data_IF_027261244382
#
_entry.id   IF_027261244382
#
_cell.length_a   1.000
_cell.length_b   1.000
_cell.length_c   1.000
_cell.angle_alpha   90.00
_cell.angle_beta   90.00
_cell.angle_gamma   90.00
#
_symmetry.space_group_name_H-M   'P 1'
#
loop_
_entity.id
_entity.type
_entity.pdbx_description
1 polymer ?
#
# COMPACT_ATOMS: atom_id res chain seq x y z
N UNK A 1 27.00 -0.52 -41.40
CA UNK A 1 26.23 -1.31 -40.47
C UNK A 1 25.18 -0.37 -39.68
N UNK A 2 24.01 -0.26 -40.11
CA UNK A 2 23.14 0.57 -38.70
C UNK A 2 22.82 -0.48 -37.43
N UNK A 3 22.87 -0.39 -36.61
CA UNK A 3 21.85 -1.30 -35.22
C UNK A 3 21.05 -0.89 -35.65
N UNK A 4 20.07 -1.82 -36.45
CA UNK A 4 18.52 -1.64 -35.96
C UNK A 4 18.43 -1.59 -34.51
N UNK A 5 17.71 -0.42 -33.90
CA UNK A 5 17.15 -0.64 -32.89
C UNK A 5 16.05 -1.39 -32.94
N UNK A 6 15.98 -2.79 -32.12
CA UNK A 6 15.11 -3.45 -31.85
C UNK A 6 14.21 -2.35 -31.15
N UNK A 7 13.02 -2.24 -31.18
CA UNK A 7 11.87 -1.53 -30.23
C UNK A 7 12.05 -2.99 -29.10
N UNK A 8 11.86 -1.88 -27.47
CA UNK A 8 11.65 -3.26 -26.72
C UNK A 8 10.41 -3.31 -26.72
N UNK A 9 10.80 -4.76 -26.37
CA UNK A 9 9.42 -5.82 -26.35
C UNK A 9 8.63 -5.30 -24.95
N UNK A 10 7.13 -5.77 -24.44
CA UNK A 10 6.60 -5.14 -23.22
C UNK A 10 7.91 -5.71 -22.18
N UNK A 11 8.05 -4.44 -21.55
CA UNK A 11 9.03 -4.40 -19.97
C UNK A 11 8.14 -5.46 -18.85
N UNK A 12 9.28 -6.81 -18.76
CA UNK A 12 8.25 -7.00 -17.09
C UNK A 12 8.60 -6.10 -16.17
N UNK A 13 7.62 -6.73 -15.68
CA UNK A 13 7.64 -5.84 -13.78
C UNK A 13 9.10 -5.97 -13.54
N UNK A 14 9.79 -6.84 -12.83
CA UNK A 14 11.15 -6.83 -12.40
C UNK A 14 12.32 -5.78 -12.91
N UNK A 15 11.69 -5.70 -14.81
CA UNK A 15 12.86 -5.21 -15.66
C UNK A 15 12.24 -3.53 -15.13
N UNK A 16 10.89 -3.63 -15.24
CA UNK A 16 10.81 -2.20 -14.61
C UNK A 16 11.19 -1.55 -13.58
N UNK A 17 11.10 -2.34 -12.75
CA UNK A 17 11.58 -2.00 -10.81
C UNK A 17 13.40 -1.69 -10.96
N UNK A 18 13.95 -2.65 -11.86
CA UNK A 18 15.39 -2.56 -12.32
C UNK A 18 15.80 -1.00 -12.57
N UNK A 19 14.97 -0.78 -13.50
CA UNK A 19 15.29 0.14 -14.57
C UNK A 19 15.33 1.49 -13.38
N UNK A 20 14.88 1.55 -12.08
CA UNK A 20 14.57 2.90 -11.35
C UNK A 20 16.29 3.17 -10.60
N UNK A 21 16.62 1.68 -10.64
CA UNK A 21 18.32 1.27 -9.99
C UNK A 21 19.16 1.57 -10.99
N UNK A 22 18.79 1.72 -12.24
CA UNK A 22 20.40 1.75 -13.56
C UNK A 22 19.96 0.07 -13.66
N UNK A 23 19.24 -0.63 -13.32
CA UNK A 23 19.74 -1.91 -13.84
C UNK A 23 21.08 -2.61 -13.01
N UNK A 24 21.11 -2.05 -11.44
CA UNK A 24 22.46 -2.72 -11.28
C UNK A 24 22.90 -4.02 -11.28
N UNK A 25 24.31 -4.65 -11.80
CA UNK A 25 24.56 -5.96 -12.19
C UNK A 25 24.29 -6.55 -10.54
N UNK A 26 24.69 -7.89 -10.61
CA UNK A 26 24.92 -8.65 -9.84
C UNK A 26 26.27 -8.47 -8.47
N UNK A 27 26.13 -8.54 -7.37
CA UNK A 27 27.23 -7.84 -6.48
C UNK A 27 27.85 -9.25 -5.62
N UNK A 28 29.41 -9.53 -6.33
CA UNK A 28 30.08 -9.95 -5.83
C UNK A 28 30.89 -9.97 -4.55
N UNK A 29 30.58 -8.68 -4.01
CA UNK A 29 31.44 -8.54 -2.52
C UNK A 29 30.32 -7.72 -1.84
N UNK A 30 29.54 -8.58 -0.80
CA UNK A 30 29.10 -8.21 0.15
C UNK A 30 29.95 -7.95 1.11
N UNK A 31 29.70 -7.38 2.19
CA UNK A 31 30.45 -6.68 3.55
C UNK A 31 28.95 -6.67 4.24
N UNK A 32 27.80 -6.34 4.04
CA UNK A 32 26.61 -6.18 4.53
C UNK A 32 26.64 -7.69 5.37
N UNK A 33 26.94 -8.05 6.88
CA UNK A 33 25.96 -9.21 7.85
C UNK A 33 24.42 -9.06 7.14
N UNK A 34 24.22 -10.64 7.00
CA UNK A 34 22.83 -10.93 7.45
C UNK A 34 22.37 -10.79 8.33
N UNK A 35 20.75 -10.41 8.73
CA UNK A 35 20.08 -9.91 9.79
C UNK A 35 20.08 -11.55 10.83
N UNK A 36 20.05 -12.75 10.37
CA UNK A 36 19.65 -13.90 11.32
C UNK A 36 21.02 -14.50 10.98
N UNK A 37 22.38 -14.03 10.64
CA UNK A 37 23.21 -14.64 10.29
C UNK A 37 23.51 -15.70 9.27
N UNK A 38 22.72 -15.35 7.78
CA UNK A 38 22.71 -16.48 7.41
C UNK A 38 23.80 -15.83 6.15
N UNK A 39 25.02 -15.14 6.50
CA UNK A 39 25.58 -14.45 5.43
C UNK A 39 26.45 -14.86 4.57
N UNK A 40 26.31 -16.13 4.15
CA UNK A 40 26.83 -17.05 3.23
C UNK A 40 25.54 -17.25 1.74
N UNK A 41 24.50 -17.15 2.47
CA UNK A 41 23.24 -17.29 1.89
C UNK A 41 22.69 -15.66 0.93
N UNK A 42 23.05 -14.70 2.28
CA UNK A 42 23.02 -13.18 1.25
C UNK A 42 23.95 -13.14 0.20
N UNK A 43 25.65 -13.57 0.47
CA UNK A 43 26.90 -13.26 -0.74
C UNK A 43 25.91 -14.21 -1.68
N UNK A 44 25.37 -15.75 -1.55
CA UNK A 44 24.90 -16.19 -2.95
C UNK A 44 24.09 -15.75 -3.49
N UNK A 45 22.81 -15.21 -3.43
CA UNK A 45 21.75 -14.39 -3.23
C UNK A 45 22.20 -13.24 -3.77
N UNK A 46 22.84 -12.73 -3.81
CA UNK A 46 23.41 -11.12 -4.13
C UNK A 46 24.32 -11.30 -5.41
N UNK A 47 25.18 -12.41 -5.51
CA UNK A 47 25.87 -13.32 -6.63
C UNK A 47 24.57 -14.09 -7.74
N UNK A 48 23.61 -14.24 -7.25
CA UNK A 48 22.74 -14.77 -8.47
C UNK A 48 22.05 -13.53 -9.50
N UNK A 49 21.75 -14.05 -10.60
CA UNK A 49 20.92 -13.40 -11.75
C UNK A 49 19.45 -12.98 -11.39
N UNK A 50 19.09 -11.94 -11.30
CA UNK A 50 17.81 -11.81 -10.85
C UNK A 50 17.05 -12.63 -11.72
N UNK A 51 16.99 -13.13 -12.59
CA UNK A 51 16.09 -13.82 -13.17
C UNK A 51 15.75 -14.99 -12.59
N UNK A 52 16.78 -15.81 -11.80
CA UNK A 52 16.57 -16.42 -10.97
C UNK A 52 16.83 -16.87 -9.56
N UNK A 53 16.27 -15.20 -8.89
CA UNK A 53 16.11 -15.00 -7.30
C UNK A 53 14.78 -14.94 -7.30
N UNK A 54 14.23 -15.78 -6.24
CA UNK A 54 12.84 -15.97 -5.81
C UNK A 54 12.36 -15.54 -4.85
N UNK A 55 11.12 -15.05 -4.63
CA UNK A 55 10.50 -14.18 -3.43
C UNK A 55 10.67 -14.97 -2.23
N UNK A 56 10.44 -16.47 -2.01
CA UNK A 56 11.18 -16.42 -0.67
C UNK A 56 13.03 -16.34 -0.45
N UNK A 57 13.71 -16.23 -1.29
CA UNK A 57 15.24 -16.01 -1.10
C UNK A 57 15.05 -14.23 -0.32
N UNK A 58 14.45 -13.27 -1.51
CA UNK A 58 14.49 -12.50 -0.85
C UNK A 58 13.97 -12.23 0.47
N UNK A 59 12.59 -12.79 0.92
CA UNK A 59 11.96 -12.84 1.90
C UNK A 59 12.69 -14.08 3.51
N UNK A 60 13.97 -14.51 3.12
CA UNK A 60 14.86 -15.03 3.77
C UNK A 60 16.39 -14.37 4.42
N UNK A 61 16.26 -13.98 3.22
CA UNK A 61 17.42 -13.08 3.58
C UNK A 61 17.98 -12.28 2.78
N UNK A 62 16.71 -11.31 2.89
CA UNK A 62 17.22 -9.63 2.63
C UNK A 62 16.26 -8.53 3.43
N UNK A 63 14.86 -9.06 3.26
CA UNK A 63 13.78 -8.01 3.45
C UNK A 63 14.06 -7.77 4.95
N UNK A 64 14.50 -8.43 5.95
CA UNK A 64 15.25 -7.97 7.28
C UNK A 64 15.98 -7.18 7.49
N UNK A 65 17.04 -6.87 6.79
CA UNK A 65 17.93 -6.48 6.70
C UNK A 65 17.46 -4.95 6.14
N UNK A 66 16.65 -4.78 5.19
CA UNK A 66 16.23 -3.12 5.14
C UNK A 66 15.30 -2.86 6.21
N UNK A 67 15.08 -4.21 7.24
CA UNK A 67 13.92 -3.67 8.39
C UNK A 67 15.20 -2.91 9.83
N UNK A 68 16.20 -4.00 9.96
CA UNK A 68 16.86 -3.58 11.03
C UNK A 68 18.02 -3.08 11.45
N UNK A 69 18.88 -3.33 9.96
CA UNK A 69 20.60 -3.04 9.65
C UNK A 69 20.65 -1.23 9.42
N UNK A 70 21.20 -0.63 10.24
CA UNK A 70 21.68 0.38 10.51
C UNK A 70 22.51 0.92 9.47
N UNK A 71 23.08 0.60 8.95
CA UNK A 71 23.89 0.27 7.74
C UNK A 71 23.84 -0.72 6.73
N UNK A 72 23.70 -0.59 5.54
CA UNK A 72 22.86 -1.01 4.14
C UNK A 72 23.98 -0.58 2.97
N UNK A 73 24.54 -1.81 2.49
CA UNK A 73 25.21 -1.66 0.99
C UNK A 73 24.37 -1.28 -0.11
N UNK A 74 25.28 -0.38 -0.46
CA UNK A 74 24.76 0.68 -1.81
C UNK A 74 24.27 -0.29 -2.72
N UNK A 75 25.24 -0.84 -3.40
CA UNK A 75 25.37 -2.03 -4.21
C UNK A 75 24.69 -2.98 -4.40
N UNK A 76 24.12 -3.28 -3.34
CA UNK A 76 23.45 -4.23 -2.75
C UNK A 76 21.92 -4.07 -2.91
N UNK A 77 22.17 -2.70 -2.43
CA UNK A 77 20.50 -2.13 -2.24
C UNK A 77 20.22 -2.37 -3.56
N UNK A 78 20.69 -1.34 -4.44
CA UNK A 78 20.53 -1.58 -5.72
C UNK A 78 20.31 -2.37 -6.29
N UNK A 79 20.40 -3.71 -6.49
CA UNK A 79 20.68 -4.61 -6.76
C UNK A 79 19.61 -5.59 -6.41
N UNK A 80 19.27 -5.43 -5.61
CA UNK A 80 18.12 -6.58 -5.17
C UNK A 80 16.86 -5.98 -4.30
N UNK A 81 16.93 -4.71 -4.01
CA UNK A 81 15.39 -3.66 -3.26
C UNK A 81 14.77 -3.23 -4.96
N UNK A 82 14.98 -3.66 -5.64
CA UNK A 82 14.11 -3.35 -6.89
C UNK A 82 13.45 -4.33 -7.11
N UNK A 83 13.70 -5.66 -6.72
CA UNK A 83 13.28 -7.40 -6.87
C UNK A 83 11.90 -7.19 -5.78
N UNK A 84 12.20 -6.93 -4.17
CA UNK A 84 11.11 -6.64 -3.37
C UNK A 84 10.14 -5.59 -3.79
N UNK A 85 10.02 -4.62 -4.67
CA UNK A 85 9.30 -3.97 -5.10
C UNK A 85 8.39 -4.68 -6.14
N UNK A 86 8.88 -5.26 -7.04
CA UNK A 86 8.30 -6.27 -7.67
C UNK A 86 7.41 -7.47 -7.17
N UNK A 87 7.89 -7.93 -6.48
CA UNK A 87 7.21 -9.21 -5.54
C UNK A 87 6.33 -8.80 -4.65
N UNK A 88 6.63 -7.75 -4.25
CA UNK A 88 5.34 -6.93 -3.43
C UNK A 88 4.37 -5.80 -4.12
N UNK A 89 4.43 -6.32 -5.38
CA UNK A 89 3.50 -5.33 -6.42
C UNK A 89 2.14 -6.97 -6.72
N UNK A 90 3.39 -7.91 -7.30
CA UNK A 90 2.65 -9.29 -7.25
C UNK A 90 1.70 -9.89 -6.16
N UNK A 91 2.22 -9.74 -5.17
CA UNK A 91 1.82 -10.18 -3.68
C UNK A 91 0.59 -9.05 -3.20
N UNK A 92 0.86 -7.85 -3.80
CA UNK A 92 -0.72 -7.39 -3.61
C UNK A 92 -1.91 -7.08 -4.36
N UNK A 93 -1.36 -7.82 -5.70
CA UNK A 93 -2.51 -7.87 -6.55
C UNK A 93 -3.15 -9.31 -6.84
N UNK A 94 -2.64 -10.47 -6.02
CA UNK A 94 -2.91 -11.52 -5.40
C UNK A 94 -3.98 -11.61 -4.27
N UNK A 95 -4.67 -10.54 -3.86
CA UNK A 95 -5.48 -10.79 -2.73
C UNK A 95 -5.24 -12.28 -2.09
N UNK A 96 -3.85 -12.28 -1.15
CA UNK A 96 -3.95 -13.16 -0.03
C UNK A 96 -4.74 -12.68 1.28
N UNK A 97 -5.70 -13.48 1.83
CA UNK A 97 -6.44 -13.47 3.43
C UNK A 97 -5.18 -12.99 4.28
N UNK A 98 -4.00 -14.03 4.16
CA UNK A 98 -2.44 -14.03 4.82
C UNK A 98 -1.91 -13.18 4.44
N UNK A 99 -0.93 -12.23 5.30
CA UNK A 99 -0.37 -11.07 4.89
C UNK A 99 0.84 -11.98 4.70
N UNK A 100 1.51 -11.54 3.37
CA UNK A 100 2.84 -12.23 2.64
C UNK A 100 3.87 -11.47 3.64
N UNK A 101 4.98 -12.60 4.19
CA UNK A 101 5.72 -11.91 4.84
C UNK A 101 6.98 -10.80 4.16
N UNK A 102 7.58 -11.41 2.94
CA UNK A 102 7.78 -10.00 2.22
C UNK A 102 7.36 -8.98 2.39
N UNK A 103 5.87 -9.15 2.09
CA UNK A 103 5.31 -7.62 1.80
C UNK A 103 5.11 -6.26 2.90
N UNK A 104 4.99 -7.13 4.03
CA UNK A 104 4.61 -6.50 5.36
C UNK A 104 6.05 -6.36 5.93
N UNK A 105 6.82 -6.80 5.43
CA UNK A 105 8.37 -6.16 5.88
C UNK A 105 8.67 -5.25 5.15
N UNK A 106 8.39 -5.55 3.59
CA UNK A 106 9.08 -4.21 2.72
C UNK A 106 8.55 -2.87 3.64
N UNK A 107 6.98 -3.00 3.42
CA UNK A 107 6.33 -1.59 4.12
C UNK A 107 7.05 -1.24 5.82
N UNK A 108 6.97 -1.85 6.30
CA UNK A 108 8.33 -1.64 7.72
C UNK A 108 9.36 -1.03 7.41
N UNK A 109 10.25 -1.68 6.64
CA UNK A 109 11.60 -1.33 5.64
C UNK A 109 11.08 -0.22 5.15
N UNK A 110 10.11 0.68 4.66
CA UNK A 110 9.80 1.68 3.82
C UNK A 110 9.94 2.73 4.97
N UNK A 111 9.36 2.28 5.83
CA UNK A 111 9.27 3.79 6.90
C UNK A 111 10.30 4.03 7.73
N UNK A 112 11.38 3.90 6.88
CA UNK A 112 12.76 4.16 7.75
C UNK A 112 13.22 5.26 6.84
N UNK A 113 13.47 6.40 7.39
CA UNK A 113 13.74 7.71 6.92
C UNK A 113 15.16 7.17 6.21
N UNK A 114 15.87 6.68 6.33
CA UNK A 114 17.37 5.68 6.17
C UNK A 114 17.39 5.55 4.73
N UNK A 115 16.58 4.49 4.71
CA UNK A 115 16.12 4.23 2.96
C UNK A 115 16.01 5.32 1.85
N UNK A 116 15.34 6.26 2.48
CA UNK A 116 14.98 7.15 1.36
C UNK A 116 15.90 8.44 1.08
N UNK A 117 16.64 8.40 2.76
CA UNK A 117 17.46 9.68 2.46
C UNK A 117 18.68 8.81 1.73
N UNK A 118 19.31 8.02 2.24
CA UNK A 118 20.48 7.20 2.06
C UNK A 118 20.79 6.57 0.91
N UNK A 119 19.76 5.72 0.94
CA UNK A 119 19.48 4.41 -0.10
C UNK A 119 19.53 4.89 -1.50
N UNK A 120 18.86 5.95 -1.83
CA UNK A 120 17.89 6.48 -2.72
C UNK A 120 18.07 8.42 -2.86
N UNK A 121 18.68 8.06 -4.48
CA UNK A 121 18.87 10.06 -4.76
C UNK A 121 16.81 10.32 -5.31
N UNK A 122 16.92 11.50 -5.96
CA UNK A 122 15.83 12.33 -5.67
C UNK A 122 14.98 12.02 -6.92
N UNK A 123 15.65 10.92 -7.78
CA UNK A 123 14.79 10.56 -9.05
C UNK A 123 14.44 9.20 -8.60
N UNK A 124 15.40 8.16 -7.71
CA UNK A 124 14.57 6.92 -7.30
C UNK A 124 13.45 7.24 -6.12
N UNK A 125 13.82 7.64 -5.47
CA UNK A 125 12.92 8.50 -4.70
C UNK A 125 11.48 8.31 -5.30
N UNK A 126 10.97 9.39 -6.42
CA UNK A 126 10.06 9.97 -6.91
C UNK A 126 9.32 9.07 -7.52
N UNK A 127 10.34 7.70 -8.33
CA UNK A 127 9.80 6.55 -9.50
C UNK A 127 9.36 5.70 -8.80
N UNK A 128 10.13 4.93 -7.23
CA UNK A 128 9.67 4.56 -5.83
C UNK A 128 7.87 4.93 -5.41
N UNK A 129 7.68 6.42 -5.16
CA UNK A 129 6.64 7.00 -4.59
C UNK A 129 5.84 6.84 -5.60
N UNK A 130 5.99 7.16 -6.94
CA UNK A 130 5.05 6.53 -8.55
C UNK A 130 4.45 5.08 -8.23
N UNK A 131 5.42 4.17 -8.18
CA UNK A 131 5.55 3.09 -8.53
C UNK A 131 4.22 2.35 -7.36
N UNK A 132 5.05 2.78 -5.85
CA UNK A 132 4.00 2.01 -4.67
C UNK A 132 2.04 2.82 -5.15
N UNK A 133 2.40 4.19 -5.08
CA UNK A 133 1.02 4.86 -5.98
C UNK A 133 0.02 4.09 -6.52
N UNK A 134 1.03 3.61 -7.97
CA UNK A 134 -0.02 3.16 -8.86
C UNK A 134 -0.26 1.43 -8.62
N UNK A 135 0.54 0.82 -8.06
CA UNK A 135 0.30 -0.66 -7.56
C UNK A 135 -1.20 -0.81 -6.70
N UNK A 136 -1.25 0.50 -5.77
CA UNK A 136 -2.21 0.94 -5.07
C UNK A 136 -3.11 0.81 -5.65
N UNK A 137 -3.64 1.84 -6.39
CA UNK A 137 -4.78 2.21 -7.55
C UNK A 137 -5.11 1.28 -8.29
N UNK A 138 -4.14 0.31 -8.83
CA UNK A 138 -4.18 -1.01 -9.59
C UNK A 138 -4.97 -2.19 -8.37
N UNK A 139 -4.46 -1.91 -7.67
CA UNK A 139 -5.25 -3.05 -6.56
C UNK A 139 -6.59 -2.37 -6.46
N UNK A 140 -6.84 -1.14 -6.28
CA UNK A 140 -8.71 -0.78 -5.57
C UNK A 140 -9.51 -0.74 -7.31
N UNK A 141 -8.61 -0.75 -8.40
CA UNK A 141 -9.28 -0.63 -9.65
C UNK A 141 -9.77 -2.23 -10.14
N UNK A 142 -8.98 -3.04 -9.34
CA UNK A 142 -9.39 -3.99 -9.45
C UNK A 142 -10.50 -4.90 -8.66
N UNK A 143 -11.16 -4.19 -7.90
CA UNK A 143 -11.75 -4.25 -6.67
C UNK A 143 -13.33 -4.68 -7.20
N UNK A 144 -14.50 -6.00 -7.13
CA UNK A 144 -15.84 -6.03 -7.62
C UNK A 144 -16.27 -6.66 -6.22
N UNK A 145 -17.51 -6.68 -6.57
CA UNK A 145 -18.68 -7.07 -5.16
C UNK A 145 -17.92 -6.27 -3.93
N UNK A 146 -19.53 -6.66 -3.09
CA UNK A 146 -19.32 -5.93 -1.53
C UNK A 146 -19.14 -7.31 -0.63
N UNK A 147 -19.77 -8.30 -1.35
CA UNK A 147 -18.79 -9.84 -0.56
C UNK A 147 -17.65 -9.91 -0.47
N UNK A 148 -16.54 -9.67 -1.13
CA UNK A 148 -15.13 -9.31 -1.36
C UNK A 148 -14.55 -8.43 0.26
N UNK A 149 -13.65 -9.40 1.09
CA UNK A 149 -13.09 -8.66 2.20
C UNK A 149 -12.54 -7.30 2.02
N UNK A 150 -12.28 -6.74 2.57
CA UNK A 150 -11.40 -5.00 2.19
C UNK A 150 -9.98 -5.34 2.48
N UNK A 151 -9.17 -6.50 1.53
CA UNK A 151 -8.15 -6.84 1.95
C UNK A 151 -6.97 -6.20 1.24
N UNK A 152 -7.44 -4.96 0.22
CA UNK A 152 -6.55 -3.69 0.02
C UNK A 152 -6.46 -2.52 1.03
N UNK A 153 -7.34 -3.04 2.09
CA UNK A 153 -6.85 -1.22 3.39
C UNK A 153 -5.89 -1.70 4.27
N UNK A 154 -5.31 -3.09 4.42
CA UNK A 154 -4.43 -3.31 5.36
C UNK A 154 -3.07 -2.50 4.83
N UNK A 155 -3.04 -3.15 2.96
CA UNK A 155 -1.66 -2.13 2.77
C UNK A 155 -1.75 -0.58 2.78
N UNK A 156 -3.09 -0.32 2.09
CA UNK A 156 -3.36 0.91 2.19
C UNK A 156 -3.03 1.70 3.29
N UNK A 157 -3.30 1.32 4.76
CA UNK A 157 -2.63 2.02 5.77
C UNK A 157 -1.69 1.52 6.12
N UNK A 158 -0.75 0.80 5.82
CA UNK A 158 0.66 0.53 5.77
C UNK A 158 1.50 1.77 5.21
N UNK A 159 0.79 1.63 4.11
CA UNK A 159 1.55 2.86 3.29
C UNK A 159 0.88 4.34 3.67
N UNK A 160 0.13 4.68 4.51
CA UNK A 160 0.16 5.86 5.13
C UNK A 160 1.36 6.10 6.31
N UNK A 161 1.93 5.19 6.85
CA UNK A 161 3.26 5.32 7.39
C UNK A 161 4.27 5.22 6.73
N UNK A 162 4.55 5.28 5.81
CA UNK A 162 5.55 4.84 4.85
C UNK A 162 6.88 6.30 3.83
N UNK A 163 5.63 6.91 3.23
CA UNK A 163 6.30 7.85 2.83
C UNK A 163 5.08 8.85 2.72
N UNK A 164 5.20 10.10 1.85
CA UNK A 164 4.55 11.00 1.46
C UNK A 164 3.94 10.92 0.43
N UNK A 165 2.85 9.68 0.33
CA UNK A 165 1.95 9.42 -0.98
C UNK A 165 0.90 9.82 -0.81
N UNK A 166 -0.21 9.94 0.47
CA UNK A 166 -1.40 9.65 0.53
C UNK A 166 -2.21 10.43 -0.56
N UNK A 167 -1.48 11.85 -0.63
CA UNK A 167 -2.10 12.78 -1.24
C UNK A 167 -2.46 12.80 -2.85
N UNK A 168 -1.26 11.72 -2.84
CA UNK A 168 -1.79 11.58 -4.81
C UNK A 168 -2.38 9.96 -4.71
N UNK A 169 -2.13 9.12 -3.37
CA UNK A 169 -3.19 8.42 -3.98
C UNK A 169 -4.54 9.02 -3.55
N UNK A 170 -4.70 9.36 -2.42
CA UNK A 170 -6.19 9.78 -2.10
C UNK A 170 -6.73 10.70 -3.46
N UNK A 171 -6.40 11.35 -3.71
CA UNK A 171 -6.94 12.47 -5.21
C UNK A 171 -7.26 11.21 -6.29
N UNK A 172 -6.14 10.50 -6.57
CA UNK A 172 -6.37 9.66 -7.83
C UNK A 172 -7.80 8.50 -7.39
N UNK A 173 -7.72 7.73 -6.19
CA UNK A 173 -8.64 7.22 -5.55
C UNK A 173 -9.92 7.77 -5.84
N UNK A 174 -10.20 9.26 -5.38
CA UNK A 174 -11.64 9.63 -4.87
C UNK A 174 -12.29 10.81 -6.48
N UNK A 175 -11.12 10.47 -7.19
CA UNK A 175 -11.66 10.75 -8.99
C UNK A 175 -12.55 9.73 -9.38
N UNK A 176 -13.08 8.90 -8.50
CA UNK A 176 -13.96 7.54 -9.00
C UNK A 176 -13.63 7.66 -10.53
N UNK A 177 -12.58 6.93 -11.54
CA UNK A 177 -12.66 6.70 -12.61
C UNK A 177 -13.29 5.48 -13.11
N UNK A 178 -13.34 4.36 -12.06
CA UNK A 178 -13.88 3.26 -12.07
C UNK A 178 -15.17 2.72 -11.25
N UNK A 179 -15.34 1.29 -11.59
CA UNK A 179 -16.20 0.82 -10.99
C UNK A 179 -15.39 0.05 -9.57
N UNK A 180 -14.33 -0.48 -9.58
CA UNK A 180 -13.16 -0.57 -8.38
C UNK A 180 -12.83 0.26 -7.51
N UNK A 181 -12.77 1.07 -7.98
CA UNK A 181 -12.60 3.06 -6.52
C UNK A 181 -13.76 3.15 -5.90
N UNK A 182 -15.15 3.07 -7.11
CA UNK A 182 -16.44 3.36 -6.63
C UNK A 182 -16.42 2.35 -5.11
N UNK A 183 -16.41 0.92 -5.37
CA UNK A 183 -16.71 -0.20 -4.55
C UNK A 183 -15.89 0.41 -3.90
N UNK A 184 -14.26 0.44 -3.53
CA UNK A 184 -13.76 0.42 -2.23
C UNK A 184 -14.11 2.01 -1.87
N UNK A 185 -14.16 3.18 -2.47
CA UNK A 185 -14.86 4.18 -1.72
C UNK A 185 -16.13 3.85 -1.18
N UNK A 186 -16.94 3.54 -1.20
CA UNK A 186 -18.14 2.56 -0.82
C UNK A 186 -17.83 1.94 0.85
N UNK A 187 -16.79 0.96 0.35
CA UNK A 187 -16.73 0.34 1.48
C UNK A 187 -15.97 0.85 2.58
N UNK A 188 -15.03 1.66 1.99
CA UNK A 188 -14.69 2.50 3.07
C UNK A 188 -15.63 3.70 4.01
N UNK A 189 -16.30 4.38 3.13
CA UNK A 189 -17.19 5.24 4.05
C UNK A 189 -18.62 4.59 4.19
N UNK A 190 -18.88 3.08 4.28
CA UNK A 190 -19.32 2.37 5.22
C UNK A 190 -19.48 2.06 6.27
N UNK A 191 -17.74 1.76 6.64
CA UNK A 191 -17.27 1.87 7.85
C UNK A 191 -17.55 3.41 8.73
N UNK A 192 -17.53 4.84 8.09
CA UNK A 192 -17.40 5.97 8.71
C UNK A 192 -19.57 5.85 8.81
N UNK A 193 -20.17 5.51 8.24
CA UNK A 193 -21.68 5.82 7.96
C UNK A 193 -22.09 4.95 9.12
N UNK A 194 -21.63 3.86 9.14
CA UNK A 194 -22.84 2.96 10.11
C UNK A 194 -22.10 2.03 11.38
N UNK A 195 -22.76 1.97 12.38
CA UNK A 195 -21.56 1.65 13.51
C UNK A 195 -21.75 -0.27 13.04
N UNK A 196 -20.89 -0.69 13.77
CA UNK A 196 -20.12 -1.90 13.03
C UNK A 196 -20.84 -2.88 13.11
N UNK A 197 -22.00 -3.27 14.14
CA UNK A 197 -23.09 -4.29 14.26
C UNK A 197 -24.61 -3.72 13.27
N UNK A 198 -24.44 -2.73 12.53
CA UNK A 198 -25.18 -2.23 11.59
C UNK A 198 -24.87 -1.79 10.03
N UNK A 199 -23.38 -2.08 10.15
CA UNK A 199 -23.14 -2.37 8.67
C UNK A 199 -22.95 -3.35 7.82
N UNK A 200 -24.09 -2.89 6.41
CA UNK A 200 -24.22 -3.73 5.28
C UNK A 200 -23.16 -4.82 5.21
N UNK A 201 -22.01 -3.80 5.67
CA UNK A 201 -20.89 -4.79 5.07
C UNK A 201 -19.93 -5.41 5.50
N UNK A 202 -20.47 -5.35 7.11
CA UNK A 202 -19.69 -6.25 8.36
C UNK A 202 -20.40 -7.97 7.53
N UNK A 203 -19.08 -8.50 8.10
CA UNK A 203 -19.55 -10.21 8.01
C UNK A 203 -20.15 -10.64 9.28
N UNK A 204 -21.36 -11.12 9.04
CA UNK A 204 -22.05 -11.87 10.50
C UNK A 204 -21.04 -12.60 11.06
N UNK A 205 -20.66 -12.44 12.70
CA UNK A 205 -20.32 -13.46 12.89
C UNK A 205 -18.49 -12.96 13.37
N UNK A 206 -18.07 -11.89 12.58
CA UNK A 206 -16.61 -11.25 12.79
C UNK A 206 -16.85 -10.58 14.17
N UNK A 207 -16.32 -10.65 15.14
CA UNK A 207 -15.94 -9.84 16.41
C UNK A 207 -15.58 -8.69 16.41
N UNK A 208 -15.75 -7.50 17.10
CA UNK A 208 -16.08 -6.07 16.91
C UNK A 208 -14.42 -5.82 17.36
N UNK A 209 -13.57 -6.78 17.56
CA UNK A 209 -12.46 -6.38 18.22
C UNK A 209 -11.17 -5.06 17.41
N UNK A 210 -11.39 -4.90 15.79
CA UNK A 210 -10.50 -3.91 15.30
C UNK A 210 -11.64 -3.32 14.59
N UNK A 211 -11.53 -1.73 14.98
CA UNK A 211 -12.02 -0.61 14.06
C UNK A 211 -11.56 -1.18 12.82
N UNK A 212 -12.18 -1.30 11.46
CA UNK A 212 -11.60 -2.01 9.94
C UNK A 212 -10.74 -0.81 9.50
N UNK A 213 -10.85 0.61 10.39
CA UNK A 213 -9.91 1.54 9.08
C UNK A 213 -9.31 1.73 10.33
N UNK A 214 -8.53 1.01 11.31
CA UNK A 214 -7.50 1.69 12.13
C UNK A 214 -5.99 0.54 11.82
N UNK A 215 -5.25 0.92 11.78
CA UNK A 215 -3.93 0.62 12.01
C UNK A 215 -3.17 0.19 13.20
N UNK A 216 -2.43 -0.86 12.97
CA UNK A 216 -1.50 -0.66 14.52
C UNK A 216 -0.27 -0.04 14.42
N UNK A 217 0.21 0.88 13.51
CA UNK A 217 1.31 1.77 13.31
C UNK A 217 0.54 3.37 13.08
N UNK A 218 1.08 3.98 13.30
CA UNK A 218 1.06 5.88 13.20
C UNK A 218 0.84 5.80 11.88
N UNK A 219 0.29 6.73 11.04
CA UNK A 219 0.73 7.48 10.26
C UNK A 219 1.74 8.62 10.22
N UNK A 220 2.52 9.05 8.88
CA UNK A 220 3.57 10.05 8.86
C UNK A 220 2.60 10.92 9.39
N UNK A 221 3.38 12.54 9.80
CA UNK A 221 2.66 13.63 9.99
C UNK A 221 2.20 13.95 8.92
N UNK A 222 2.64 14.27 7.83
CA UNK A 222 2.26 14.68 6.67
C UNK A 222 0.85 14.08 5.94
N UNK A 223 1.18 12.78 5.67
CA UNK A 223 -0.15 12.33 4.97
C UNK A 223 -1.15 11.89 6.11
N UNK A 224 -0.87 12.21 7.67
CA UNK A 224 -2.31 12.53 9.00
C UNK A 224 -2.41 13.67 8.80
N UNK A 225 -1.91 15.08 8.54
CA UNK A 225 -2.36 16.85 8.42
C UNK A 225 -2.98 16.51 6.61
N UNK A 226 -2.65 16.21 5.89
CA UNK A 226 -3.26 16.10 4.45
C UNK A 226 -4.66 15.44 4.86
N UNK A 227 -4.72 14.57 5.31
CA UNK A 227 -5.77 13.46 5.36
C UNK A 227 -6.94 14.32 6.31
N UNK A 228 -6.80 14.76 7.40
CA UNK A 228 -7.22 15.48 8.37
C UNK A 228 -8.11 16.59 7.69
N UNK A 229 -7.26 17.59 6.83
CA UNK A 229 -7.94 18.63 5.63
C UNK A 229 -9.05 18.14 4.59
N UNK A 230 -8.88 16.90 4.16
CA UNK A 230 -9.83 16.03 2.94
C UNK A 230 -10.69 15.24 3.31
N UNK A 231 -10.59 14.63 4.29
CA UNK A 231 -11.56 13.70 4.83
C UNK A 231 -12.53 14.23 5.73
N UNK A 232 -13.44 15.43 5.30
CA UNK A 232 -14.43 15.70 5.94
C UNK A 232 -15.86 15.45 5.63
N UNK A 233 -17.13 15.56 6.68
CA UNK A 233 -18.61 14.83 6.46
C UNK A 233 -19.11 14.80 4.93
N UNK A 234 -18.41 16.31 4.45
CA UNK A 234 -19.06 16.77 3.38
C UNK A 234 -18.90 16.69 1.88
N UNK A 235 -17.72 16.33 1.99
CA UNK A 235 -16.96 15.71 1.00
C UNK A 235 -17.20 14.45 1.22
N UNK A 236 -16.99 13.25 2.18
CA UNK A 236 -17.54 12.22 1.93
C UNK A 236 -18.81 11.66 1.34
N UNK A 237 -19.50 12.85 1.83
CA UNK A 237 -21.18 12.80 1.70
C UNK A 237 -21.74 12.91 0.20
N UNK A 238 -20.59 13.71 -1.06
CA UNK A 238 -20.55 14.46 -2.28
C UNK A 238 -20.16 12.90 -2.49
N UNK A 239 -18.78 12.38 -2.36
CA UNK A 239 -17.84 11.30 -3.16
C UNK A 239 -19.23 10.49 -3.21
N UNK A 240 -19.81 9.64 -1.63
CA UNK A 240 -20.91 8.58 -1.65
C UNK A 240 -21.63 8.58 -2.79
N UNK A 241 -22.65 9.50 -2.75
CA UNK A 241 -23.16 9.95 -4.07
C UNK A 241 -22.62 9.56 -5.46
N UNK A 242 -21.58 10.65 -5.91
CA UNK A 242 -21.00 9.86 -6.88
C UNK A 242 -20.47 8.49 -7.13
N UNK A 243 -19.95 8.14 -6.04
CA UNK A 243 -19.77 6.37 -6.04
C UNK A 243 -20.91 5.56 -6.70
N UNK A 244 -22.01 5.53 -6.03
CA UNK A 244 -23.36 5.03 -5.91
C UNK A 244 -23.72 5.18 -7.40
N UNK A 245 -23.80 6.62 -7.67
CA UNK A 245 -24.51 6.80 -9.23
C UNK A 245 -23.47 6.07 -10.43
N UNK A 246 -22.09 6.08 -9.96
CA UNK A 246 -21.20 5.44 -10.89
C UNK A 246 -21.46 3.95 -10.94
N UNK A 247 -21.72 2.97 -10.12
CA UNK A 247 -22.67 1.87 -10.30
C UNK A 247 -23.69 1.45 -10.15
N UNK A 248 -24.80 2.43 -10.80
CA UNK A 248 -26.16 2.38 -11.09
C UNK A 248 -26.25 1.32 -12.11
N UNK A 249 -25.64 1.04 -12.97
CA UNK A 249 -25.37 -0.35 -13.90
C UNK A 249 -24.60 -1.49 -13.48
N UNK A 250 -24.07 -1.12 -12.50
CA UNK A 250 -22.82 -2.51 -12.09
C UNK A 250 -24.28 -3.65 -11.35
N UNK A 251 -23.53 -4.39 -11.13
CA UNK A 251 -24.28 -5.75 -9.94
C UNK A 251 -24.21 -5.10 -8.41
N UNK A 252 -23.95 -4.65 -7.85
CA UNK A 252 -23.27 -3.24 -6.69
C UNK A 252 -24.51 -2.38 -6.72
N UNK A 253 -25.38 -1.89 -7.45
CA UNK A 253 -25.95 -1.18 -7.66
C UNK A 253 -26.89 -0.28 -6.29
N UNK A 254 -27.81 -2.03 -6.01
CA UNK A 254 -28.82 -1.88 -4.63
C UNK A 254 -28.00 -1.57 -3.79
N UNK A 255 -26.80 -2.20 -3.35
CA UNK A 255 -26.37 -1.88 -2.25
C UNK A 255 -25.91 -0.79 -1.86
N UNK A 256 -25.02 -0.25 -3.29
CA UNK A 256 -24.61 1.61 -3.17
C UNK A 256 -25.49 2.38 -2.86
N UNK A 257 -26.55 2.62 -3.68
CA UNK A 257 -27.58 3.42 -3.47
C UNK A 257 -28.48 3.40 -2.05
N UNK A 258 -28.44 2.11 -1.18
CA UNK A 258 -28.96 2.02 0.12
C UNK A 258 -27.65 2.26 1.12
N UNK A 259 -26.53 2.56 0.68
CA UNK A 259 -25.26 3.09 1.50
C UNK A 259 -25.39 4.74 1.12
N UNK A 260 -25.58 5.44 0.09
CA UNK A 260 -25.73 6.36 -0.29
C UNK A 260 -26.90 7.24 0.24
N UNK A 261 -28.48 6.38 0.39
CA UNK A 261 -29.26 7.37 1.02
C UNK A 261 -29.18 7.13 2.46
N UNK A 262 -28.41 6.58 3.17
CA UNK A 262 -28.52 6.06 4.40
C UNK A 262 -26.99 7.06 5.00
N UNK A 263 -26.40 7.06 4.38
CA UNK A 263 -25.63 8.35 4.21
C UNK A 263 -25.82 9.97 4.94
N UNK A 264 -26.94 9.80 4.20
CA UNK A 264 -27.74 11.45 4.20
C UNK A 264 -28.49 11.27 5.84
N UNK A 265 -28.41 10.74 6.64
CA UNK A 265 -29.18 10.68 7.46
C UNK A 265 -27.90 10.98 8.67
N UNK A 266 -26.90 9.99 8.53
CA UNK A 266 -25.57 9.59 9.62
C UNK A 266 -24.79 10.89 9.44
N UNK A 267 -25.28 12.10 9.10
CA UNK A 267 -24.33 13.21 9.56
C UNK A 267 -23.59 13.20 10.75
N UNK A 268 -24.13 13.15 11.78
CA UNK A 268 -23.24 12.83 13.23
C UNK A 268 -22.28 11.87 13.35
N UNK A 269 -22.67 10.74 12.83
CA UNK A 269 -22.07 9.66 13.18
C UNK A 269 -20.54 9.52 12.03
N UNK A 270 -20.52 10.21 11.02
CA UNK A 270 -19.78 10.56 10.16
C UNK A 270 -18.49 11.04 10.64
N UNK A 271 -19.51 12.23 11.16
CA UNK A 271 -18.47 13.27 11.97
C UNK A 271 -17.26 12.53 13.33
N UNK A 272 -18.35 11.97 14.09
CA UNK A 272 -17.84 11.34 15.68
C UNK A 272 -16.63 10.40 14.77
N UNK A 273 -17.20 9.46 13.85
CA UNK A 273 -16.24 8.20 13.18
C UNK A 273 -14.97 8.78 12.37
N UNK A 274 -14.99 9.96 11.77
CA UNK A 274 -14.06 11.00 11.20
C UNK A 274 -13.20 11.10 12.22
N UNK A 275 -13.43 11.65 13.05
CA UNK A 275 -12.63 11.92 14.72
C UNK A 275 -12.04 10.62 14.93
N UNK A 276 -12.56 9.57 15.31
CA UNK A 276 -11.72 9.20 16.08
C UNK A 276 -11.03 7.90 14.79
N UNK A 277 -11.67 7.72 14.00
CA UNK A 277 -10.24 7.74 12.87
C UNK A 277 -8.87 8.00 12.39
N UNK A 278 -9.04 9.24 12.77
CA UNK A 278 -7.65 10.20 12.45
C UNK A 278 -7.16 10.15 13.99
N UNK A 279 -7.95 10.03 15.03
CA UNK A 279 -7.24 9.92 16.44
C UNK A 279 -6.34 8.60 15.88
N UNK A 280 -7.27 7.08 15.71
CA UNK A 280 -6.22 5.95 15.56
C UNK A 280 -5.37 6.21 14.55
N UNK A 281 -5.25 6.67 13.48
CA UNK A 281 -4.23 7.01 12.38
C UNK A 281 -3.13 7.64 13.07
N UNK A 282 -2.99 8.80 14.34
CA UNK A 282 -2.14 9.51 15.23
C UNK A 282 -1.32 8.57 15.85
N UNK A 283 -1.89 7.52 16.34
CA UNK A 283 -1.70 6.68 17.68
C UNK A 283 -1.01 5.34 17.22
N UNK A 284 -0.05 5.19 17.56
CA UNK A 284 0.40 3.78 17.63
C UNK A 284 -0.18 2.86 18.35
N UNK A 285 -0.46 1.66 18.52
CA UNK A 285 -0.92 0.92 19.34
C UNK A 285 0.02 0.50 20.63
N UNK A 286 1.39 1.27 20.60
CA UNK A 286 1.93 1.73 21.83
C UNK A 286 1.73 2.76 22.49
N UNK A 287 0.86 3.40 22.33
CA UNK A 287 0.39 4.87 23.21
C UNK A 287 0.96 6.29 23.18
N UNK A 288 1.98 6.00 22.05
CA UNK A 288 3.00 7.03 22.44
C UNK A 288 2.38 7.92 21.05
N UNK A 289 2.22 9.36 21.59
CA UNK A 289 1.51 10.57 20.79
C UNK A 289 2.92 11.33 19.53
N UNK A 290 3.29 11.15 18.89
CA UNK A 290 4.13 11.82 18.35
C UNK A 290 4.39 13.16 18.62
N UNK A 291 5.09 13.99 19.37
CA UNK A 291 5.52 15.26 19.85
C UNK A 291 6.14 15.67 18.57
#
# INVERSE_FOLDING_TARGET
MVKRRRKPGPQTLHERCRLIFNEEPPVQRVWEPEFDYADDELRALAATDWRLITSHQLSCYYVLNLVYHDSLQPELFRYLFPLCLAEWHESVMLSSEKGDYLAENLLMALRRPYLWRQMMDAGQRRQVRAFLTETMLCRIDSQRGFDSQMTWLPVWNALGGTAPIMRALWQQWWSLTSPGKAICALQYAAHLIYPPEHNPLWPAGRGTFCYPLSCSEAWTAENLEFLRKELVPETLLINVRKAARLLHNEPEAGLAERIARDAKAAGEIIEIQVEELLNGLASDSRGQALE
#
